data_IF_492125811349
#
_entry.id   IF_492125811349
#
_cell.length_a   1.000
_cell.length_b   1.000
_cell.length_c   1.000
_cell.angle_alpha   90.00
_cell.angle_beta   90.00
_cell.angle_gamma   90.00
#
_symmetry.space_group_name_H-M   'P 1'
#
loop_
_entity.id
_entity.type
_entity.pdbx_description
1 polymer ?
#
# COMPACT_ATOMS: atom_id res chain seq x y z
N UNK A 1 -20.13 67.90 65.75
CA UNK A 1 -20.04 69.49 65.46
C UNK A 1 -20.93 70.09 66.78
N UNK A 2 -20.10 70.98 67.29
CA UNK A 2 -20.97 71.52 68.72
C UNK A 2 -21.56 72.75 67.94
N UNK A 3 -21.99 73.61 68.43
CA UNK A 3 -22.48 75.17 68.23
C UNK A 3 -23.82 75.96 68.85
N UNK A 4 -23.70 76.68 70.03
CA UNK A 4 -24.67 77.52 70.44
C UNK A 4 -26.24 77.66 69.96
N UNK A 5 -27.24 78.35 71.08
CA UNK A 5 -26.84 79.42 71.95
C UNK A 5 -28.09 79.44 72.69
N UNK A 6 -27.85 80.03 73.85
CA UNK A 6 -28.17 81.46 74.92
C UNK A 6 -29.28 81.83 74.40
N UNK A 7 -30.31 82.48 75.23
CA UNK A 7 -30.37 83.58 76.16
C UNK A 7 -31.18 83.65 77.43
N UNK A 8 -31.03 84.11 78.43
CA UNK A 8 -30.74 85.56 79.14
C UNK A 8 -32.90 86.12 79.72
N UNK A 9 -32.80 85.61 81.29
CA UNK A 9 -32.77 87.53 82.05
C UNK A 9 -34.10 87.07 82.81
N UNK A 10 -33.36 86.92 84.18
CA UNK A 10 -33.96 87.31 85.65
C UNK A 10 -34.60 88.33 85.62
N UNK A 11 -35.13 89.05 86.93
CA UNK A 11 -35.91 88.58 88.30
C UNK A 11 -36.92 89.67 88.65
N UNK A 12 -37.52 89.30 89.29
CA UNK A 12 -38.37 90.16 90.36
C UNK A 12 -38.48 89.97 91.99
N UNK A 13 -38.09 90.17 93.06
CA UNK A 13 -38.33 90.10 93.90
C UNK A 13 -39.74 90.94 94.37
N UNK A 14 -40.33 90.49 95.93
CA UNK A 14 -41.22 91.71 96.83
C UNK A 14 -41.54 90.67 97.94
N UNK A 15 -40.84 90.55 99.01
CA UNK A 15 -41.17 90.51 100.47
C UNK A 15 -42.06 91.21 100.46
N UNK A 16 -43.57 90.92 101.70
CA UNK A 16 -44.14 91.51 102.50
C UNK A 16 -44.68 90.47 103.49
N UNK A 17 -43.87 91.04 104.73
CA UNK A 17 -44.16 90.44 105.98
C UNK A 17 -45.83 91.20 106.39
N UNK A 18 -46.67 90.18 107.09
CA UNK A 18 -47.82 91.04 108.21
C UNK A 18 -48.76 90.26 108.19
N UNK A 19 -48.85 89.59 109.31
CA UNK A 19 -49.93 89.41 110.10
C UNK A 19 -51.33 89.29 109.75
N UNK A 20 -52.36 87.93 109.82
CA UNK A 20 -53.03 88.12 110.43
C UNK A 20 -54.12 88.90 110.89
N UNK A 21 -55.68 89.07 110.46
CA UNK A 21 -56.80 89.13 111.32
C UNK A 21 -57.64 88.58 110.98
N UNK A 22 -58.47 87.84 111.57
CA UNK A 22 -59.55 86.75 111.69
C UNK A 22 -61.24 87.24 111.34
N UNK A 23 -61.30 86.57 110.20
CA UNK A 23 -63.53 86.30 110.51
C UNK A 23 -63.38 84.96 110.12
N UNK A 24 -64.42 84.24 110.96
CA UNK A 24 -65.49 83.51 111.49
C UNK A 24 -65.61 82.75 110.96
N UNK A 25 -67.04 81.03 111.17
CA UNK A 25 -66.50 79.74 111.40
C UNK A 25 -67.54 78.92 110.39
N UNK A 26 -68.00 80.22 109.47
CA UNK A 26 -68.54 79.66 108.33
C UNK A 26 -67.94 79.65 107.37
N UNK A 27 -67.34 80.22 106.88
CA UNK A 27 -66.28 80.42 105.35
C UNK A 27 -65.31 79.37 105.10
N UNK A 28 -64.68 79.05 106.34
CA UNK A 28 -63.49 77.82 106.09
C UNK A 28 -63.66 76.86 106.01
N UNK A 29 -65.08 76.11 106.52
CA UNK A 29 -65.92 74.93 105.74
C UNK A 29 -66.09 74.70 104.45
N UNK A 30 -66.72 75.56 103.62
CA UNK A 30 -66.57 75.84 102.30
C UNK A 30 -65.33 76.28 101.82
N UNK A 31 -64.47 76.88 102.27
CA UNK A 31 -62.69 76.92 101.56
C UNK A 31 -61.95 75.50 101.81
N UNK A 32 -62.33 74.82 102.61
CA UNK A 32 -61.45 73.46 102.50
C UNK A 32 -62.43 72.60 101.85
N UNK A 33 -63.56 72.26 101.26
CA UNK A 33 -64.10 71.55 100.11
C UNK A 33 -64.47 72.29 98.62
N UNK A 34 -63.90 73.28 98.63
CA UNK A 34 -63.73 74.55 97.71
C UNK A 34 -61.93 73.76 97.24
N UNK A 35 -60.76 73.81 97.78
CA UNK A 35 -59.96 73.34 97.21
C UNK A 35 -59.50 71.87 97.20
N UNK A 36 -60.02 71.05 97.94
CA UNK A 36 -60.52 70.16 97.60
C UNK A 36 -61.01 69.63 96.23
N UNK A 37 -61.97 70.34 95.93
CA UNK A 37 -62.67 70.24 94.69
C UNK A 37 -61.45 70.93 93.88
N UNK A 38 -60.97 71.91 93.53
CA UNK A 38 -59.68 72.21 92.54
C UNK A 38 -58.26 71.15 92.51
N UNK A 39 -58.28 70.63 93.72
CA UNK A 39 -56.90 69.75 93.52
C UNK A 39 -57.44 68.33 92.73
N UNK A 40 -59.01 67.86 93.09
CA UNK A 40 -59.67 66.98 92.30
C UNK A 40 -59.89 67.11 90.99
N UNK A 41 -59.80 68.52 90.52
CA UNK A 41 -60.22 68.94 89.66
C UNK A 41 -58.83 68.59 88.75
N UNK A 42 -57.67 69.03 89.13
CA UNK A 42 -56.40 68.88 88.62
C UNK A 42 -55.95 67.95 88.49
N UNK A 43 -56.37 66.72 89.35
CA UNK A 43 -55.62 65.26 89.09
C UNK A 43 -56.89 64.87 88.09
N UNK A 44 -57.91 65.01 87.96
CA UNK A 44 -58.82 64.66 86.76
C UNK A 44 -58.17 65.45 85.43
N UNK A 45 -57.77 66.24 85.75
CA UNK A 45 -57.00 67.08 84.09
C UNK A 45 -56.17 66.65 83.89
N UNK A 46 -55.44 66.18 84.45
CA UNK A 46 -54.03 65.26 84.77
C UNK A 46 -54.17 63.74 84.31
N UNK A 47 -55.05 63.07 85.18
CA UNK A 47 -55.28 61.83 84.12
C UNK A 47 -55.92 61.88 82.89
N UNK A 48 -56.67 62.63 82.74
CA UNK A 48 -57.07 62.92 81.08
C UNK A 48 -56.09 63.15 80.30
N UNK A 49 -55.07 63.85 80.36
CA UNK A 49 -54.39 64.25 79.79
C UNK A 49 -52.91 63.14 79.51
N UNK A 50 -52.71 62.09 80.48
CA UNK A 50 -52.27 60.84 80.66
C UNK A 50 -53.13 59.74 79.67
N UNK A 51 -54.12 59.71 79.64
CA UNK A 51 -55.03 58.77 79.21
C UNK A 51 -55.36 59.49 77.49
N UNK A 52 -55.16 60.77 77.07
CA UNK A 52 -54.72 61.35 75.62
C UNK A 52 -53.63 60.35 75.41
N UNK A 53 -52.52 60.74 76.14
CA UNK A 53 -51.35 60.28 75.73
C UNK A 53 -51.09 59.14 75.38
N UNK A 54 -51.83 57.62 75.88
CA UNK A 54 -51.45 56.92 76.32
C UNK A 54 -53.02 55.76 74.84
N UNK A 55 -53.94 56.70 74.61
CA UNK A 55 -54.50 56.65 73.32
C UNK A 55 -53.75 56.57 72.35
N UNK A 56 -53.29 58.07 72.14
CA UNK A 56 -52.36 58.37 71.00
C UNK A 56 -51.07 57.22 71.02
N UNK A 57 -50.46 56.64 71.96
CA UNK A 57 -49.36 55.49 72.40
C UNK A 57 -50.01 54.31 71.19
N UNK A 58 -51.38 53.54 72.30
CA UNK A 58 -52.19 52.81 71.55
C UNK A 58 -52.67 52.83 70.03
N UNK A 59 -52.59 54.14 69.26
CA UNK A 59 -53.03 54.11 67.88
C UNK A 59 -51.81 53.99 67.12
N UNK A 60 -50.35 54.54 67.59
CA UNK A 60 -49.06 54.20 67.03
C UNK A 60 -49.12 52.93 67.03
N UNK A 61 -49.25 52.06 68.01
CA UNK A 61 -48.86 50.55 68.25
C UNK A 61 -49.68 49.69 67.19
N UNK A 62 -51.34 50.32 67.05
CA UNK A 62 -51.72 49.62 65.97
C UNK A 62 -51.61 50.09 64.68
N UNK A 63 -51.04 51.00 64.54
CA UNK A 63 -50.75 51.21 63.52
C UNK A 63 -49.48 50.23 62.61
N UNK A 64 -48.06 50.47 63.79
CA UNK A 64 -46.95 49.63 63.46
C UNK A 64 -47.70 47.80 63.35
N UNK A 65 -48.29 47.16 64.54
CA UNK A 65 -48.95 45.84 64.02
C UNK A 65 -49.60 45.73 62.35
N UNK A 66 -50.15 46.89 62.29
CA UNK A 66 -50.83 46.73 60.85
C UNK A 66 -49.78 46.76 60.17
N UNK A 67 -48.65 47.26 59.76
CA UNK A 67 -47.64 47.51 59.02
C UNK A 67 -46.97 45.97 59.04
N UNK A 68 -46.64 45.45 60.32
CA UNK A 68 -46.15 44.35 60.05
C UNK A 68 -47.10 43.25 60.16
N UNK A 69 -47.89 43.26 60.07
CA UNK A 69 -48.81 42.25 59.73
C UNK A 69 -49.15 42.14 58.02
N UNK A 70 -48.76 43.19 57.44
CA UNK A 70 -48.46 43.48 56.32
C UNK A 70 -47.18 43.06 55.70
N UNK A 71 -46.15 43.44 56.02
CA UNK A 71 -45.08 42.83 55.87
C UNK A 71 -44.77 41.30 55.79
N UNK A 72 -45.58 40.92 56.97
CA UNK A 72 -45.23 39.26 57.48
C UNK A 72 -46.40 38.48 55.76
N UNK A 73 -47.47 39.45 55.66
CA UNK A 73 -47.82 38.96 54.47
C UNK A 73 -47.28 38.96 53.38
N UNK A 74 -46.56 39.79 53.09
CA UNK A 74 -45.72 39.68 51.87
C UNK A 74 -44.58 39.05 51.73
N UNK A 75 -43.76 38.50 52.96
CA UNK A 75 -42.97 38.14 52.97
C UNK A 75 -43.06 36.50 52.94
N UNK A 76 -44.75 36.09 53.15
CA UNK A 76 -45.02 35.04 53.44
C UNK A 76 -45.22 34.50 51.78
N UNK A 77 -45.72 35.44 50.82
CA UNK A 77 -45.98 35.41 49.53
C UNK A 77 -44.20 35.16 48.94
N UNK A 78 -43.57 35.78 48.91
CA UNK A 78 -42.27 35.42 48.39
C UNK A 78 -41.58 34.27 48.94
N UNK A 79 -42.02 33.84 50.13
CA UNK A 79 -41.32 32.89 50.57
C UNK A 79 -42.47 31.21 49.52
N UNK A 80 -43.55 31.76 49.61
CA UNK A 80 -44.16 30.55 48.19
C UNK A 80 -43.97 30.75 47.09
N UNK A 81 -43.57 32.07 46.89
CA UNK A 81 -42.74 31.90 45.18
C UNK A 81 -41.43 31.32 44.96
N UNK A 82 -40.54 31.66 45.94
CA UNK A 82 -39.27 31.20 46.21
C UNK A 82 -39.23 29.72 46.05
N UNK A 83 -40.44 28.84 46.98
CA UNK A 83 -40.21 27.61 47.14
C UNK A 83 -41.03 26.83 46.34
N UNK A 84 -41.32 27.47 45.01
CA UNK A 84 -42.39 26.98 43.93
C UNK A 84 -41.02 26.98 42.79
N UNK A 85 -40.25 28.28 42.67
CA UNK A 85 -38.81 28.19 41.97
C UNK A 85 -37.86 27.05 42.41
N UNK A 86 -37.60 26.97 43.96
CA UNK A 86 -36.54 26.15 43.79
C UNK A 86 -37.12 24.21 43.39
N UNK A 87 -38.34 23.87 43.41
CA UNK A 87 -38.89 22.84 43.02
C UNK A 87 -38.87 22.87 41.34
N UNK A 88 -39.21 23.69 40.56
CA UNK A 88 -39.19 24.05 39.31
C UNK A 88 -37.55 23.55 39.04
N UNK A 89 -36.61 24.51 39.62
CA UNK A 89 -35.21 23.92 39.31
C UNK A 89 -34.44 23.10 39.74
N UNK A 90 -34.99 22.35 41.21
CA UNK A 90 -34.71 20.91 41.02
C UNK A 90 -34.77 19.83 39.82
N UNK A 91 -36.42 19.82 39.37
CA UNK A 91 -37.12 19.08 38.49
C UNK A 91 -35.86 19.46 37.47
N UNK A 92 -35.68 20.74 36.86
CA UNK A 92 -34.86 20.67 36.04
C UNK A 92 -33.60 19.98 35.65
N UNK A 93 -32.36 20.34 37.41
CA UNK A 93 -31.51 19.47 37.37
C UNK A 93 -31.65 18.04 37.03
N UNK A 94 -32.63 17.44 37.46
CA UNK A 94 -32.68 16.28 37.37
C UNK A 94 -32.81 15.63 36.46
N UNK A 95 -33.82 16.27 35.57
CA UNK A 95 -33.79 16.20 33.66
C UNK A 95 -33.03 16.36 33.32
N UNK A 96 -31.72 17.24 33.52
CA UNK A 96 -29.95 17.34 33.20
C UNK A 96 -29.46 16.41 33.42
N UNK A 97 -29.72 15.66 34.84
CA UNK A 97 -28.81 14.50 35.30
C UNK A 97 -28.97 13.62 33.50
N UNK A 98 -30.14 13.11 33.81
CA UNK A 98 -30.48 11.96 32.73
C UNK A 98 -30.08 12.45 31.62
N UNK A 99 -30.04 13.22 31.04
CA UNK A 99 -29.38 13.85 29.36
C UNK A 99 -27.98 13.41 29.64
N UNK A 100 -27.36 14.19 30.62
CA UNK A 100 -25.92 13.76 30.56
C UNK A 100 -25.76 12.19 30.79
N UNK A 101 -26.32 10.97 31.49
CA UNK A 101 -26.19 10.15 31.46
C UNK A 101 -26.68 9.19 30.29
N UNK A 102 -27.81 9.65 29.92
CA UNK A 102 -28.04 9.11 28.01
C UNK A 102 -26.84 9.41 27.08
N UNK A 103 -26.54 10.85 27.48
CA UNK A 103 -25.20 11.31 26.29
C UNK A 103 -23.88 10.43 26.90
N UNK A 104 -23.65 9.95 27.97
CA UNK A 104 -22.44 9.39 28.17
C UNK A 104 -22.63 7.94 28.05
N UNK A 105 -23.61 7.39 27.94
CA UNK A 105 -23.55 6.31 27.21
C UNK A 105 -23.48 5.45 26.01
N UNK A 106 -24.14 7.13 25.23
CA UNK A 106 -23.71 7.22 23.75
C UNK A 106 -22.48 7.60 23.62
N UNK A 107 -21.94 8.15 24.03
CA UNK A 107 -20.17 8.19 23.74
C UNK A 107 -19.75 7.36 23.90
N UNK A 108 -20.03 6.73 25.16
CA UNK A 108 -19.24 5.11 25.35
C UNK A 108 -19.32 4.00 24.19
N UNK A 109 -20.57 4.27 23.74
CA UNK A 109 -21.04 3.13 22.71
C UNK A 109 -19.73 3.69 21.29
N UNK A 110 -20.46 4.84 21.17
CA UNK A 110 -19.46 5.43 19.94
C UNK A 110 -18.06 5.04 19.93
N UNK A 111 -17.75 5.90 21.32
CA UNK A 111 -15.93 5.10 21.48
C UNK A 111 -15.70 3.68 21.25
N UNK A 112 -16.75 3.05 21.57
CA UNK A 112 -16.46 1.16 21.51
C UNK A 112 -16.46 0.75 20.03
N UNK A 113 -17.28 1.71 19.18
CA UNK A 113 -17.56 1.12 17.91
C UNK A 113 -16.06 1.38 17.06
N UNK A 114 -15.63 2.88 17.37
CA UNK A 114 -14.25 3.39 16.96
C UNK A 114 -13.43 2.75 17.69
N UNK A 115 -13.12 1.31 17.76
CA UNK A 115 -12.03 0.59 18.24
C UNK A 115 -10.83 0.76 17.20
N UNK A 116 -9.67 1.38 17.22
CA UNK A 116 -8.18 1.44 17.25
C UNK A 116 -8.24 -0.06 16.37
N UNK A 117 -8.31 -1.26 16.98
CA UNK A 117 -8.33 -2.42 16.77
C UNK A 117 -8.79 -3.11 15.36
N UNK A 118 -9.62 -2.44 14.68
CA UNK A 118 -10.31 -2.46 13.27
C UNK A 118 -9.49 -2.30 12.42
N UNK A 119 -9.20 -1.31 12.61
CA UNK A 119 -8.18 -0.53 11.91
C UNK A 119 -7.20 -0.92 11.60
N UNK A 120 -6.07 -1.32 12.62
CA UNK A 120 -4.97 -1.70 12.82
C UNK A 120 -4.97 -3.37 12.50
N UNK A 121 -6.48 -4.21 12.48
CA UNK A 121 -5.92 -5.42 11.65
C UNK A 121 -6.48 -4.99 10.01
N UNK A 122 -7.26 -3.96 9.78
CA UNK A 122 -7.00 -3.82 8.18
C UNK A 122 -6.02 -3.22 7.90
N UNK A 123 -4.96 -2.49 8.42
CA UNK A 123 -3.71 -2.15 8.01
C UNK A 123 -2.73 -3.48 7.97
N UNK A 124 -2.90 -4.51 9.32
CA UNK A 124 -2.08 -5.51 8.87
C UNK A 124 -2.44 -6.39 7.56
N UNK A 125 -3.34 -6.55 7.06
CA UNK A 125 -4.35 -7.57 6.10
C UNK A 125 -3.59 -6.39 4.86
N UNK A 126 -3.58 -5.22 4.80
CA UNK A 126 -3.64 -4.63 3.83
C UNK A 126 -1.82 -4.67 3.24
N UNK A 127 -0.94 -4.74 4.83
CA UNK A 127 0.24 -4.68 4.16
C UNK A 127 1.18 -6.22 4.61
N UNK A 128 0.26 -7.41 4.56
CA UNK A 128 0.40 -8.99 4.30
C UNK A 128 -0.27 -9.11 2.44
N UNK A 129 -1.39 -8.26 1.83
CA UNK A 129 -1.44 -8.37 0.59
C UNK A 129 -0.07 -7.41 -0.39
N UNK A 130 0.02 -6.76 0.63
CA UNK A 130 1.10 -5.62 -0.51
C UNK A 130 2.70 -6.80 -0.40
N UNK A 131 2.97 -7.62 0.36
CA UNK A 131 4.11 -8.39 0.62
C UNK A 131 3.75 -9.63 0.09
N UNK A 132 2.86 -10.35 -0.09
CA UNK A 132 2.16 -11.18 -1.21
C UNK A 132 2.06 -10.65 -2.70
N UNK A 133 1.71 -9.60 -2.89
CA UNK A 133 1.84 -8.99 -4.57
C UNK A 133 3.32 -9.13 -4.34
N UNK A 134 4.37 -7.92 -3.80
CA UNK A 134 5.86 -8.32 -3.61
C UNK A 134 6.37 -9.52 -3.91
N UNK A 135 6.23 -10.87 -3.77
CA UNK A 135 6.70 -11.74 -3.90
C UNK A 135 6.40 -12.26 -5.16
N UNK A 136 5.04 -12.27 -5.87
CA UNK A 136 4.43 -12.74 -6.53
C UNK A 136 5.17 -12.08 -8.17
N UNK A 137 5.50 -10.55 -7.72
CA UNK A 137 6.27 -10.07 -8.85
C UNK A 137 7.42 -10.21 -9.03
N UNK A 138 8.23 -10.67 -7.86
CA UNK A 138 9.37 -11.14 -8.02
C UNK A 138 10.01 -12.69 -8.74
N UNK A 139 8.47 -13.82 -8.20
CA UNK A 139 9.02 -15.01 -9.26
C UNK A 139 7.91 -14.92 -10.63
N UNK A 140 7.27 -13.64 -11.01
CA UNK A 140 7.21 -13.16 -12.19
C UNK A 140 8.25 -12.85 -13.00
N UNK A 141 8.98 -12.24 -12.35
CA UNK A 141 10.93 -11.54 -12.68
C UNK A 141 11.05 -12.93 -13.31
N UNK A 142 11.33 -13.61 -12.38
CA UNK A 142 12.16 -14.49 -12.40
C UNK A 142 12.03 -15.58 -13.32
N UNK A 143 10.59 -15.95 -13.85
CA UNK A 143 10.03 -16.26 -14.70
C UNK A 143 9.54 -15.97 -16.46
N UNK A 144 10.25 -14.63 -16.14
CA UNK A 144 10.24 -13.73 -17.48
C UNK A 144 11.79 -14.29 -18.29
N UNK A 145 13.18 -13.85 -17.28
CA UNK A 145 14.37 -14.32 -17.19
C UNK A 145 14.31 -15.91 -17.84
N UNK A 146 13.93 -16.64 -17.39
CA UNK A 146 14.49 -18.32 -17.87
C UNK A 146 13.43 -18.41 -18.97
N UNK A 147 12.33 -17.77 -18.99
CA UNK A 147 11.76 -18.15 -20.71
C UNK A 147 12.69 -17.09 -21.99
N UNK A 148 13.38 -16.09 -21.63
CA UNK A 148 14.26 -15.37 -22.38
C UNK A 148 15.56 -16.37 -22.75
N UNK A 149 15.65 -16.95 -21.33
CA UNK A 149 16.78 -17.41 -22.03
C UNK A 149 16.60 -18.74 -22.85
N UNK A 150 15.34 -19.76 -22.29
CA UNK A 150 15.01 -20.58 -23.01
C UNK A 150 14.90 -20.25 -24.67
N UNK A 151 14.32 -19.36 -24.82
CA UNK A 151 13.65 -18.81 -25.84
C UNK A 151 15.23 -18.67 -27.15
N UNK A 152 16.43 -18.23 -26.28
CA UNK A 152 17.27 -17.63 -27.13
C UNK A 152 17.94 -19.24 -26.95
N UNK A 153 18.32 -20.35 -26.31
CA UNK A 153 18.72 -21.52 -26.59
C UNK A 153 18.12 -22.59 -27.74
N UNK A 154 16.89 -21.94 -28.04
CA UNK A 154 16.19 -22.75 -28.90
C UNK A 154 16.06 -21.79 -30.53
N UNK A 155 16.56 -20.75 -30.40
CA UNK A 155 17.06 -19.46 -31.17
C UNK A 155 18.70 -20.42 -31.48
N UNK A 156 19.15 -20.31 -31.24
CA UNK A 156 21.03 -20.93 -31.22
C UNK A 156 20.92 -22.65 -32.12
N UNK A 157 19.77 -23.47 -31.20
CA UNK A 157 19.84 -24.86 -31.61
C UNK A 157 18.86 -24.85 -33.18
N UNK A 158 18.69 -23.80 -33.32
CA UNK A 158 17.49 -24.20 -34.61
C UNK A 158 18.77 -23.42 -35.79
N UNK A 159 19.79 -22.23 -35.31
CA UNK A 159 20.98 -22.35 -36.55
C UNK A 159 21.54 -23.02 -36.59
N UNK A 160 22.22 -23.83 -35.31
CA UNK A 160 22.91 -25.12 -35.59
C UNK A 160 22.71 -26.36 -36.28
N UNK A 161 21.07 -26.28 -36.23
CA UNK A 161 20.47 -27.62 -37.04
C UNK A 161 20.23 -27.01 -38.46
N UNK A 162 20.24 -25.94 -39.13
CA UNK A 162 20.44 -24.94 -40.38
C UNK A 162 21.94 -25.31 -40.95
N UNK A 163 22.73 -25.29 -40.26
CA UNK A 163 24.20 -25.39 -40.26
C UNK A 163 24.18 -26.83 -40.65
N UNK A 164 23.77 -27.77 -40.25
CA UNK A 164 24.16 -29.48 -40.11
C UNK A 164 23.36 -29.77 -41.23
N UNK A 165 22.12 -28.96 -41.51
CA UNK A 165 21.86 -29.17 -43.15
C UNK A 165 22.48 -29.10 -43.98
N UNK A 166 22.87 -27.63 -44.04
CA UNK A 166 23.93 -27.11 -45.10
C UNK A 166 24.79 -28.30 -45.26
N UNK A 167 25.90 -28.37 -44.39
CA UNK A 167 26.81 -29.41 -44.51
C UNK A 167 26.51 -30.88 -44.91
N UNK A 168 25.26 -31.34 -44.65
CA UNK A 168 24.78 -32.35 -45.37
C UNK A 168 24.32 -32.31 -46.59
N UNK A 169 24.08 -31.18 -47.11
CA UNK A 169 23.69 -31.04 -48.40
C UNK A 169 25.00 -31.07 -49.29
N UNK A 170 25.77 -30.06 -49.32
CA UNK A 170 27.48 -29.55 -49.71
C UNK A 170 27.92 -31.34 -49.67
N UNK A 171 27.98 -32.21 -48.87
CA UNK A 171 28.38 -33.50 -48.47
C UNK A 171 27.61 -34.61 -50.15
N UNK A 172 26.25 -34.42 -49.59
CA UNK A 172 25.83 -34.93 -50.77
C UNK A 172 26.18 -35.10 -52.33
N UNK A 173 26.54 -33.85 -52.30
CA UNK A 173 27.14 -32.87 -53.70
C UNK A 173 28.63 -33.28 -54.03
N UNK A 174 29.19 -33.29 -53.25
CA UNK A 174 30.52 -34.27 -53.15
C UNK A 174 30.45 -35.20 -53.61
N UNK A 175 30.08 -35.88 -53.00
CA UNK A 175 29.82 -37.67 -52.56
C UNK A 175 29.72 -37.21 -54.27
N UNK A 176 28.22 -37.06 -55.02
CA UNK A 176 28.05 -36.97 -56.52
C UNK A 176 29.11 -36.95 -57.22
N UNK A 177 29.83 -35.78 -57.27
CA UNK A 177 31.21 -35.50 -58.01
C UNK A 177 32.07 -36.50 -57.95
N UNK A 178 32.38 -37.21 -56.72
CA UNK A 178 33.85 -38.28 -56.41
C UNK A 178 33.17 -39.46 -57.07
N UNK A 179 31.64 -39.95 -56.99
CA UNK A 179 31.34 -40.83 -58.17
C UNK A 179 31.49 -40.77 -59.57
N UNK A 180 30.97 -39.90 -59.66
CA UNK A 180 31.46 -39.35 -61.82
C UNK A 180 32.60 -39.12 -62.28
N UNK A 181 33.26 -38.95 -60.66
CA UNK A 181 35.23 -39.02 -61.05
C UNK A 181 35.62 -40.37 -60.91
N UNK A 182 34.98 -41.22 -59.98
CA UNK A 182 35.22 -42.85 -60.17
C UNK A 182 35.38 -43.35 -61.57
N UNK A 183 33.75 -42.97 -61.80
CA UNK A 183 33.44 -43.86 -63.26
C UNK A 183 34.37 -43.62 -64.28
N UNK A 184 34.79 -41.94 -64.60
CA UNK A 184 35.29 -41.47 -65.67
C UNK A 184 36.92 -42.52 -65.32
N UNK A 185 37.28 -42.50 -64.09
CA UNK A 185 38.72 -42.88 -63.75
C UNK A 185 38.96 -43.84 -63.88
N UNK A 186 37.40 -44.76 -63.66
CA UNK A 186 37.02 -46.65 -64.03
C UNK A 186 37.11 -46.35 -65.83
N UNK A 187 36.93 -45.42 -66.38
CA UNK A 187 36.69 -46.15 -67.68
C UNK A 187 38.13 -45.37 -68.97
N UNK A 188 39.06 -44.61 -68.15
CA UNK A 188 40.37 -44.47 -68.33
C UNK A 188 41.08 -45.70 -68.22
N UNK A 189 41.22 -46.35 -66.95
CA UNK A 189 41.77 -47.62 -67.06
C UNK A 189 41.38 -48.83 -67.75
N UNK A 190 39.87 -48.80 -67.99
CA UNK A 190 39.69 -50.02 -68.57
C UNK A 190 40.14 -49.93 -70.32
N UNK A 191 39.91 -48.52 -70.36
CA UNK A 191 40.73 -48.25 -72.30
C UNK A 191 42.09 -48.03 -72.17
N UNK A 192 42.91 -47.57 -71.70
CA UNK A 192 44.21 -47.97 -71.41
C UNK A 192 44.77 -49.36 -71.61
N UNK A 193 44.56 -50.09 -70.56
CA UNK A 193 44.33 -51.77 -70.45
C UNK A 193 43.56 -52.31 -71.99
N UNK A 194 42.67 -51.91 -72.72
CA UNK A 194 42.40 -52.43 -73.79
C UNK A 194 43.86 -52.15 -74.91
N UNK A 195 44.16 -50.78 -74.48
CA UNK A 195 45.26 -50.37 -75.81
C UNK A 195 46.77 -51.55 -75.30
N UNK A 196 46.80 -51.60 -74.23
CA UNK A 196 48.21 -51.96 -73.79
C UNK A 196 47.71 -53.93 -74.53
N UNK A 197 46.45 -54.22 -74.04
CA UNK A 197 46.21 -55.69 -74.39
C UNK A 197 46.78 -55.61 -76.18
N UNK A 198 46.08 -54.80 -76.96
CA UNK A 198 46.56 -54.24 -78.34
C UNK A 198 47.55 -54.46 -78.86
N UNK A 199 48.73 -53.13 -77.80
CA UNK A 199 50.31 -53.29 -78.61
C UNK A 199 50.68 -54.30 -78.35
N UNK A 200 50.42 -55.43 -77.20
CA UNK A 200 51.20 -56.78 -76.27
C UNK A 200 50.98 -57.60 -77.87
N UNK A 201 49.73 -57.86 -78.04
CA UNK A 201 49.05 -59.03 -79.28
C UNK A 201 50.05 -57.99 -80.59
N UNK A 202 49.91 -56.73 -81.23
CA UNK A 202 50.68 -56.70 -81.84
C UNK A 202 52.15 -57.12 -81.88
N UNK A 203 52.82 -56.49 -80.73
CA UNK A 203 54.32 -56.88 -80.88
C UNK A 203 54.59 -58.05 -80.72
N UNK A 204 53.66 -58.71 -80.55
CA UNK A 204 54.07 -60.21 -80.57
C UNK A 204 54.17 -60.91 -81.99
N UNK A 205 53.17 -60.10 -82.82
CA UNK A 205 53.00 -61.38 -84.09
C UNK A 205 53.89 -60.37 -84.76
N UNK A 206 54.88 -59.38 -84.47
CA UNK A 206 55.85 -58.61 -85.56
C UNK A 206 57.47 -59.41 -84.99
N UNK A 207 57.61 -59.87 -83.91
CA UNK A 207 58.28 -60.49 -83.35
C UNK A 207 58.36 -62.13 -83.50
N UNK A 208 57.44 -62.43 -84.34
CA UNK A 208 57.06 -63.72 -84.78
C UNK A 208 57.25 -63.52 -86.45
N UNK A 209 57.43 -62.15 -86.97
CA UNK A 209 57.93 -62.48 -88.42
C UNK A 209 58.97 -62.27 -88.40
N UNK A 210 59.73 -61.76 -87.62
CA UNK A 210 61.43 -61.77 -86.91
C UNK A 210 62.06 -63.14 -87.81
N UNK A 211 61.40 -64.16 -86.95
CA UNK A 211 61.68 -65.46 -87.72
C UNK A 211 61.74 -65.56 -89.24
N UNK A 212 61.45 -65.17 -90.67
CA UNK A 212 60.65 -65.38 -91.17
C UNK A 212 61.83 -64.53 -92.72
N UNK A 213 61.89 -63.34 -92.23
CA UNK A 213 62.49 -62.37 -93.37
C UNK A 213 63.22 -61.67 -92.90
N UNK A 214 64.93 -61.94 -93.25
CA UNK A 214 66.08 -61.08 -93.04
C UNK A 214 65.98 -59.75 -93.50
N UNK A 215 65.10 -58.80 -92.98
CA UNK A 215 65.22 -57.22 -92.92
C UNK A 215 65.14 -56.31 -91.16
N UNK A 216 65.91 -56.93 -90.40
CA UNK A 216 66.08 -56.79 -89.31
C UNK A 216 65.96 -55.86 -88.76
N UNK A 217 67.34 -54.66 -88.99
CA UNK A 217 67.49 -53.31 -88.67
C UNK A 217 65.83 -52.10 -88.43
N UNK A 218 64.71 -52.15 -89.58
CA UNK A 218 64.14 -51.22 -89.91
C UNK A 218 62.68 -51.65 -88.76
N UNK A 219 62.47 -53.20 -88.61
CA UNK A 219 61.83 -53.86 -87.89
C UNK A 219 61.78 -53.34 -86.41
N UNK A 220 63.12 -53.50 -85.85
CA UNK A 220 63.84 -53.77 -84.75
C UNK A 220 64.01 -51.68 -84.21
N UNK A 221 63.75 -50.99 -84.78
CA UNK A 221 63.40 -49.71 -84.73
C UNK A 221 61.54 -49.66 -84.49
N UNK A 222 61.24 -50.05 -85.32
CA UNK A 222 59.52 -50.11 -85.14
C UNK A 222 59.02 -51.10 -83.65
N UNK A 223 59.86 -51.80 -83.65
CA UNK A 223 59.49 -52.69 -82.17
C UNK A 223 60.15 -51.68 -80.97
N UNK A 224 61.14 -51.11 -81.23
CA UNK A 224 61.77 -49.97 -80.38
C UNK A 224 60.52 -49.30 -79.58
N UNK A 225 60.26 -48.88 -80.79
CA UNK A 225 59.20 -46.79 -80.59
C UNK A 225 58.01 -48.03 -80.38
N UNK A 226 57.41 -49.28 -80.48
CA UNK A 226 56.23 -49.73 -79.77
C UNK A 226 56.42 -49.82 -78.82
N UNK A 227 57.37 -50.55 -78.05
CA UNK A 227 57.84 -50.50 -76.77
C UNK A 227 57.99 -49.42 -76.08
N UNK A 228 58.47 -48.26 -75.95
CA UNK A 228 58.65 -47.29 -75.57
C UNK A 228 57.11 -46.35 -75.45
N UNK A 229 56.07 -46.92 -76.82
CA UNK A 229 54.76 -46.84 -76.39
C UNK A 229 54.00 -47.03 -75.13
N UNK A 230 53.99 -48.54 -75.37
CA UNK A 230 53.95 -49.46 -74.39
C UNK A 230 54.01 -49.02 -72.69
N UNK A 231 54.85 -48.99 -72.70
CA UNK A 231 56.29 -48.34 -71.50
C UNK A 231 55.34 -47.39 -71.33
N UNK A 232 55.14 -45.77 -72.24
CA UNK A 232 54.48 -44.84 -72.15
C UNK A 232 53.15 -44.83 -71.51
N UNK A 233 52.22 -45.47 -72.13
CA UNK A 233 50.72 -46.16 -71.82
C UNK A 233 50.71 -46.83 -70.04
N UNK A 234 51.39 -47.57 -70.16
CA UNK A 234 51.70 -48.46 -68.87
C UNK A 234 52.08 -47.56 -67.74
N UNK A 235 52.76 -46.54 -67.57
CA UNK A 235 52.78 -45.28 -67.29
C UNK A 235 51.59 -44.47 -66.79
N UNK A 236 50.95 -44.07 -67.83
CA UNK A 236 49.87 -43.60 -67.78
C UNK A 236 48.36 -44.30 -66.98
N UNK A 237 48.92 -45.80 -67.25
CA UNK A 237 47.83 -46.76 -66.73
C UNK A 237 47.58 -46.67 -65.14
N UNK A 238 49.05 -47.00 -64.73
CA UNK A 238 49.81 -46.90 -63.09
C UNK A 238 49.09 -45.53 -62.71
N UNK A 239 49.26 -44.21 -63.45
CA UNK A 239 48.92 -42.97 -62.65
C UNK A 239 47.58 -42.92 -62.48
N UNK A 240 46.84 -43.09 -63.87
CA UNK A 240 45.06 -43.36 -63.56
C UNK A 240 44.64 -43.95 -62.64
N UNK A 241 44.89 -45.48 -62.45
CA UNK A 241 44.77 -46.05 -61.64
C UNK A 241 44.94 -45.90 -59.98
N UNK A 242 46.15 -44.75 -59.57
CA UNK A 242 46.35 -44.22 -58.60
C UNK A 242 45.30 -43.10 -58.40
N UNK A 243 45.25 -42.48 -59.18
CA UNK A 243 44.24 -41.06 -58.93
C UNK A 243 43.00 -42.26 -58.74
N UNK A 244 42.67 -43.19 -59.19
CA UNK A 244 41.58 -43.60 -59.15
C UNK A 244 41.08 -44.41 -57.18
N UNK A 245 42.47 -44.81 -56.47
CA UNK A 245 42.44 -44.81 -55.65
C UNK A 245 42.34 -44.17 -54.44
N UNK A 246 42.88 -42.97 -54.81
CA UNK A 246 42.40 -41.42 -54.44
C UNK A 246 41.16 -41.30 -53.52
N UNK A 247 41.17 -41.04 -55.36
CA UNK A 247 38.84 -40.59 -55.46
C UNK A 247 38.29 -42.03 -54.88
N UNK A 248 38.48 -43.19 -54.62
CA UNK A 248 37.80 -43.85 -53.59
C UNK A 248 38.17 -43.55 -52.60
N UNK A 249 39.38 -43.34 -52.15
CA UNK A 249 39.80 -43.10 -50.76
C UNK A 249 38.64 -41.96 -49.66
N UNK A 250 39.37 -40.94 -50.71
CA UNK A 250 37.92 -39.33 -50.85
C UNK A 250 36.81 -39.63 -50.93
N UNK A 251 36.07 -40.58 -51.42
CA UNK A 251 34.07 -40.49 -51.38
C UNK A 251 34.16 -41.90 -50.41
N UNK A 252 35.21 -42.82 -49.72
CA UNK A 252 34.90 -43.16 -48.39
C UNK A 252 34.85 -42.01 -46.92
N UNK A 253 35.67 -41.45 -47.22
CA UNK A 253 36.33 -40.59 -45.66
C UNK A 253 34.69 -39.55 -46.15
N UNK A 254 34.43 -38.73 -47.30
CA UNK A 254 33.48 -38.03 -47.39
C UNK A 254 32.10 -38.57 -46.95
N UNK A 255 31.79 -39.95 -47.05
CA UNK A 255 30.83 -41.04 -46.84
C UNK A 255 30.33 -41.12 -45.11
N UNK A 256 31.53 -40.93 -44.75
CA UNK A 256 32.28 -41.15 -42.99
C UNK A 256 31.36 -39.59 -42.68
N UNK A 257 32.26 -39.01 -43.18
CA UNK A 257 32.06 -37.85 -42.78
C UNK A 257 30.04 -37.35 -42.34
N UNK A 258 30.01 -37.31 -43.92
CA UNK A 258 27.99 -37.45 -43.95
C UNK A 258 27.46 -38.09 -42.81
N UNK A 259 27.63 -39.36 -42.95
CA UNK A 259 26.96 -40.10 -41.24
C UNK A 259 27.45 -39.88 -40.37
N UNK A 260 28.33 -39.02 -40.02
CA UNK A 260 28.80 -38.21 -38.62
C UNK A 260 27.96 -37.21 -38.16
N UNK A 261 27.73 -36.35 -39.61
CA UNK A 261 26.83 -34.95 -39.39
C UNK A 261 25.52 -35.34 -39.67
N UNK A 262 24.81 -36.11 -39.98
CA UNK A 262 23.39 -36.91 -39.89
C UNK A 262 23.46 -37.32 -38.52
N UNK A 263 24.21 -38.06 -38.15
CA UNK A 263 23.97 -38.51 -36.39
C UNK A 263 23.87 -37.37 -35.13
N UNK A 264 24.96 -35.89 -35.29
CA UNK A 264 24.54 -34.95 -35.27
C UNK A 264 23.35 -34.31 -35.33
N UNK A 265 23.06 -34.47 -36.10
CA UNK A 265 21.68 -33.67 -36.70
C UNK A 265 20.57 -34.35 -35.74
N UNK A 266 20.58 -35.58 -35.97
CA UNK A 266 19.46 -36.81 -35.55
C UNK A 266 19.35 -36.15 -34.10
N UNK A 267 20.81 -36.12 -33.16
CA UNK A 267 20.93 -36.10 -31.85
C UNK A 267 20.16 -34.52 -31.44
N UNK A 268 20.20 -33.25 -32.29
CA UNK A 268 20.07 -32.22 -32.11
C UNK A 268 18.59 -31.92 -32.27
N UNK A 269 17.89 -32.74 -33.18
CA UNK A 269 16.58 -32.77 -33.57
C UNK A 269 15.56 -33.66 -32.20
N UNK A 270 16.61 -34.28 -31.66
CA UNK A 270 15.85 -35.31 -30.32
C UNK A 270 15.84 -34.31 -29.44
N UNK A 271 16.87 -33.54 -28.84
CA UNK A 271 17.32 -32.55 -28.17
C UNK A 271 16.53 -31.37 -28.10
N UNK A 272 16.02 -30.86 -29.29
CA UNK A 272 15.03 -29.95 -29.42
C UNK A 272 13.60 -30.07 -29.68
N UNK A 273 13.63 -31.92 -29.94
CA UNK A 273 12.06 -32.46 -29.53
C UNK A 273 11.90 -32.69 -28.00
N UNK A 274 12.94 -32.57 -27.52
CA UNK A 274 12.58 -32.77 -25.92
C UNK A 274 12.83 -31.78 -25.15
N UNK A 275 13.13 -30.81 -25.29
CA UNK A 275 13.09 -29.52 -25.21
C UNK A 275 11.94 -28.70 -25.73
N UNK A 276 11.64 -29.30 -26.41
CA UNK A 276 10.08 -28.50 -27.16
C UNK A 276 8.83 -28.80 -27.07
N UNK A 277 7.99 -28.17 -26.30
CA UNK A 277 6.47 -28.06 -25.96
C UNK A 277 5.86 -29.17 -26.28
N UNK A 278 5.18 -29.67 -25.29
CA UNK A 278 3.53 -29.77 -25.43
C UNK A 278 2.77 -28.69 -26.16
N UNK A 279 2.09 -29.27 -26.98
CA UNK A 279 1.16 -28.48 -27.53
C UNK A 279 -0.45 -28.66 -26.75
N UNK A 280 0.03 -27.81 -25.76
CA UNK A 280 -1.33 -27.42 -24.87
C UNK A 280 -1.16 -26.27 -24.34
N UNK A 281 -1.71 -25.19 -25.42
CA UNK A 281 -2.55 -23.93 -25.00
C UNK A 281 -3.03 -23.51 -25.92
#
# INVERSE_FOLDING_TARGET
MGLFGRSKKEPEKSNEIGKKESKTPQQQGKEGYQRDLEDLRKEIQESALTLDSYSGELDEVKSELEDLTQQTRTAKEELASLKSEILSARAERDMNLEHIKSTKAELEMVTSQYSPQETRQINDQIEQVRLEISSINSEKGKKVYELDELQSKISSARSELEGLNSAIQKSRLEIESLKSQQETKQKEVSNAKKEMEFIEKELAIVGKKELVVGKAEDIQKIVEAAGAVAAAINAKYEATRKELEVVKAALTRTKEELERTRKELDLLKIEIGSRGITKEF
#
